data_IF_878370573738
#
_entry.id   IF_878370573738
#
_cell.length_a   1.000
_cell.length_b   1.000
_cell.length_c   1.000
_cell.angle_alpha   90.00
_cell.angle_beta   90.00
_cell.angle_gamma   90.00
#
_symmetry.space_group_name_H-M   'P 1'
#
loop_
_entity.id
_entity.type
_entity.pdbx_description
1 polymer ?
#
# COMPACT_ATOMS: atom_id res chain seq x y z
N UNK A 1 -23.29 19.54 -7.80
CA UNK A 1 -22.33 18.40 -7.68
C UNK A 1 -22.87 16.97 -7.35
N UNK A 2 -22.38 16.01 -8.22
CA UNK A 2 -23.60 14.79 -7.85
C UNK A 2 -22.29 13.75 -6.70
N UNK A 3 -22.65 13.07 -5.80
CA UNK A 3 -21.27 12.59 -5.02
C UNK A 3 -22.15 11.05 -4.89
N UNK A 4 -23.10 10.77 -5.66
CA UNK A 4 -23.21 9.35 -5.75
C UNK A 4 -22.56 8.27 -6.68
N UNK A 5 -22.02 7.39 -5.77
CA UNK A 5 -21.94 6.26 -6.87
C UNK A 5 -22.16 5.31 -8.42
N UNK A 6 -21.50 5.27 -8.96
CA UNK A 6 -22.13 4.61 -10.12
C UNK A 6 -22.37 3.41 -9.86
N UNK A 7 -23.66 2.78 -10.91
CA UNK A 7 -23.56 1.17 -10.63
C UNK A 7 -22.62 0.17 -10.50
N UNK A 8 -21.31 0.66 -11.34
CA UNK A 8 -20.00 -0.26 -11.01
C UNK A 8 -19.75 -0.23 -9.84
N UNK A 9 -19.58 1.03 -9.15
CA UNK A 9 -18.42 1.08 -7.82
C UNK A 9 -19.46 0.56 -6.83
N UNK A 10 -20.99 0.69 -6.88
CA UNK A 10 -22.00 0.01 -5.78
C UNK A 10 -21.49 -1.16 -6.14
N UNK A 11 -21.39 -2.24 -7.50
CA UNK A 11 -21.35 -3.46 -7.38
C UNK A 11 -19.83 -3.94 -7.22
N UNK A 12 -19.17 -2.79 -7.38
CA UNK A 12 -17.34 -3.11 -7.02
C UNK A 12 -17.27 -3.36 -5.27
N UNK A 13 -18.12 -2.65 -4.50
CA UNK A 13 -18.59 -2.18 -3.06
C UNK A 13 -19.06 -3.61 -2.73
N UNK A 14 -20.44 -3.87 -3.01
CA UNK A 14 -21.25 -4.98 -2.53
C UNK A 14 -20.16 -6.89 -2.98
N UNK A 15 -19.79 -6.51 -3.88
CA UNK A 15 -18.80 -7.89 -4.17
C UNK A 15 -17.75 -8.19 -3.31
N UNK A 16 -17.07 -6.75 -2.70
CA UNK A 16 -15.84 -6.68 -1.54
C UNK A 16 -16.46 -7.14 -0.43
N UNK A 17 -17.52 -6.52 -0.25
CA UNK A 17 -18.14 -6.48 1.22
C UNK A 17 -18.56 -8.29 1.66
N UNK A 18 -19.37 -8.56 0.21
CA UNK A 18 -19.71 -9.87 0.23
C UNK A 18 -18.71 -11.07 0.78
N UNK A 19 -17.48 -10.62 0.03
CA UNK A 19 -16.47 -11.83 -0.12
C UNK A 19 -15.44 -11.82 0.80
N UNK A 20 -15.64 -10.23 1.77
CA UNK A 20 -15.07 -10.37 3.07
C UNK A 20 -16.44 -10.80 4.38
N UNK A 21 -17.61 -10.49 4.36
CA UNK A 21 -17.83 -11.00 5.23
C UNK A 21 -17.92 -12.32 5.09
N UNK A 22 -17.78 -12.92 3.97
CA UNK A 22 -17.82 -15.03 3.64
C UNK A 22 -16.36 -15.47 4.35
N UNK A 23 -15.33 -14.65 4.15
CA UNK A 23 -13.74 -15.28 3.94
C UNK A 23 -12.97 -14.65 4.63
N UNK A 24 -12.89 -13.56 5.51
CA UNK A 24 -12.49 -12.52 6.39
C UNK A 24 -12.73 -12.35 7.76
N UNK A 25 -13.44 -13.44 8.46
CA UNK A 25 -13.87 -13.13 9.77
C UNK A 25 -12.99 -13.01 10.88
N UNK A 26 -13.08 -11.98 11.72
CA UNK A 26 -11.53 -11.52 12.64
C UNK A 26 -10.93 -12.56 13.21
N UNK A 27 -11.79 -14.26 13.39
CA UNK A 27 -10.74 -14.80 14.25
C UNK A 27 -9.39 -15.21 12.48
N UNK A 28 -10.18 -15.32 12.05
CA UNK A 28 -9.38 -15.88 10.52
C UNK A 28 -8.14 -14.75 10.52
N UNK A 29 -8.86 -13.25 10.74
CA UNK A 29 -7.57 -12.32 10.65
C UNK A 29 -6.80 -12.73 11.87
N UNK A 30 -6.65 -12.65 12.95
CA UNK A 30 -6.11 -12.97 13.93
C UNK A 30 -4.91 -14.08 14.35
N UNK A 31 -6.00 -15.31 13.79
CA UNK A 31 -5.00 -16.51 13.11
C UNK A 31 -3.55 -15.97 11.71
N UNK A 32 -4.05 -15.23 11.45
CA UNK A 32 -3.30 -15.17 10.03
C UNK A 32 -1.81 -13.76 10.56
N UNK A 33 -2.68 -12.77 11.09
CA UNK A 33 -1.32 -12.38 12.01
C UNK A 33 -0.88 -12.69 12.61
N UNK A 34 -0.89 -13.72 13.54
CA UNK A 34 0.21 -14.43 14.16
C UNK A 34 0.72 -15.78 13.70
N UNK A 35 0.37 -15.89 12.80
CA UNK A 35 1.08 -16.84 11.51
C UNK A 35 2.52 -16.69 11.18
N UNK A 36 3.63 -17.15 10.70
CA UNK A 36 4.89 -16.70 10.21
C UNK A 36 4.49 -15.71 8.78
N UNK A 37 3.80 -16.18 8.12
CA UNK A 37 3.38 -15.42 6.79
C UNK A 37 3.46 -14.27 7.11
N UNK A 38 2.20 -13.98 8.01
CA UNK A 38 1.17 -12.77 8.69
C UNK A 38 0.17 -12.05 8.12
N UNK A 39 0.27 -12.78 7.29
CA UNK A 39 -1.37 -12.49 6.13
C UNK A 39 -1.64 -13.62 5.42
N UNK A 40 -3.19 -13.86 4.36
CA UNK A 40 -3.13 -15.13 3.76
C UNK A 40 -2.90 -14.60 2.42
N UNK A 41 -2.53 -15.58 1.50
CA UNK A 41 -1.82 -15.51 0.15
C UNK A 41 -2.82 -16.02 -0.77
N UNK A 42 -3.69 -16.83 0.07
CA UNK A 42 -5.14 -16.93 -0.64
C UNK A 42 -6.11 -15.90 -0.96
N UNK A 43 -5.99 -15.38 -0.15
CA UNK A 43 -6.99 -14.12 -0.23
C UNK A 43 -6.13 -13.56 -1.10
N UNK A 44 -5.13 -12.82 -1.48
CA UNK A 44 -4.85 -12.35 -2.18
C UNK A 44 -5.05 -12.93 -3.69
N UNK A 45 -4.56 -13.87 -3.61
CA UNK A 45 -4.60 -15.19 -5.09
C UNK A 45 -5.90 -14.40 -5.42
N UNK A 46 -7.45 -14.56 -4.23
CA UNK A 46 -8.66 -14.52 -4.70
C UNK A 46 -8.78 -12.63 -5.22
N UNK A 47 -8.28 -11.95 -4.42
CA UNK A 47 -8.40 -10.66 -5.33
C UNK A 47 -8.31 -10.31 -6.76
N UNK A 48 -7.00 -11.09 -6.52
CA UNK A 48 -6.70 -11.13 -8.24
C UNK A 48 -7.37 -12.21 -9.09
N UNK A 49 -7.74 -12.85 -9.01
CA UNK A 49 -8.03 -14.08 -9.73
C UNK A 49 -9.67 -14.01 -9.61
N UNK A 50 -10.56 -14.31 -8.93
CA UNK A 50 -11.91 -14.17 -8.86
C UNK A 50 -12.91 -12.83 -8.72
N UNK A 51 -12.20 -11.71 -7.79
CA UNK A 51 -12.81 -10.37 -7.68
C UNK A 51 -11.98 -9.30 -8.78
N UNK A 52 -11.22 -9.59 -9.28
CA UNK A 52 -10.38 -8.97 -10.21
C UNK A 52 -10.06 -7.23 -9.97
N UNK A 53 -10.14 -7.38 -8.06
CA UNK A 53 -10.06 -5.41 -7.67
C UNK A 53 -8.24 -5.57 -7.90
N UNK A 54 -7.30 -6.07 -7.99
CA UNK A 54 -6.60 -5.64 -8.26
C UNK A 54 -6.22 -4.67 -9.80
N UNK A 55 -6.99 -5.01 -10.51
CA UNK A 55 -7.30 -4.46 -11.86
C UNK A 55 -7.75 -2.84 -11.44
N UNK A 56 -8.77 -3.09 -10.08
CA UNK A 56 -9.89 -2.10 -10.18
C UNK A 56 -9.56 -0.51 -10.69
N UNK A 57 -8.66 -0.29 -10.08
CA UNK A 57 -7.92 1.33 -10.19
C UNK A 57 -7.04 1.85 -11.61
N UNK A 58 -6.60 0.44 -12.67
CA UNK A 58 -6.03 0.83 -13.92
C UNK A 58 -6.99 1.01 -14.85
N UNK A 59 -6.64 1.37 -16.05
CA UNK A 59 -6.85 1.85 -17.20
C UNK A 59 -7.10 0.46 -18.15
N UNK A 60 -8.21 0.26 -18.71
CA UNK A 60 -8.23 -0.91 -19.78
C UNK A 60 -7.21 -1.28 -20.54
N UNK A 61 -6.32 -0.12 -21.07
CA UNK A 61 -5.35 -0.03 -21.70
C UNK A 61 -4.07 -0.77 -21.21
N UNK A 62 -4.18 -1.03 -19.75
CA UNK A 62 -3.28 -1.68 -18.95
C UNK A 62 -4.02 -3.19 -18.56
N UNK A 63 -4.71 -3.34 -18.92
CA UNK A 63 -5.59 -4.64 -18.67
C UNK A 63 -6.22 -4.00 -17.53
N UNK A 64 -6.28 -3.03 -16.45
CA UNK A 64 -7.10 -2.96 -15.69
C UNK A 64 -8.79 -2.68 -16.00
N UNK A 65 -9.80 -2.49 -15.33
CA UNK A 65 -11.67 -2.30 -15.13
C UNK A 65 -11.67 -0.94 -15.50
N UNK A 66 -10.75 -0.21 -15.86
CA UNK A 66 -11.18 1.85 -16.63
C UNK A 66 -11.34 2.70 -15.27
N UNK A 67 -11.21 1.86 -13.76
CA UNK A 67 -11.29 2.56 -12.86
C UNK A 67 -10.09 3.65 -12.23
N UNK A 68 -10.26 4.17 -11.44
CA UNK A 68 -9.16 5.27 -10.62
C UNK A 68 -9.34 5.65 -9.12
N UNK A 69 -9.15 6.51 -8.79
CA UNK A 69 -8.72 6.78 -7.11
C UNK A 69 -10.12 6.63 -6.32
N UNK A 70 -11.31 6.67 -7.02
CA UNK A 70 -12.42 6.55 -6.07
C UNK A 70 -13.04 4.99 -6.11
N UNK A 71 -12.42 4.07 -7.15
CA UNK A 71 -12.34 2.31 -6.86
C UNK A 71 -11.57 2.04 -5.95
N UNK A 72 -10.57 2.66 -5.65
CA UNK A 72 -9.66 2.84 -4.29
C UNK A 72 -9.85 2.82 -3.15
N UNK A 73 -10.67 4.14 -3.38
CA UNK A 73 -11.43 4.59 -2.37
C UNK A 73 -12.63 3.65 -1.44
N UNK A 74 -13.42 2.78 -2.47
CA UNK A 74 -14.38 1.74 -2.37
C UNK A 74 -13.66 0.91 -1.82
N UNK A 75 -12.71 0.70 -2.35
CA UNK A 75 -11.71 -1.10 -2.22
C UNK A 75 -11.58 -0.89 -0.38
N UNK A 76 -11.19 0.37 -0.03
CA UNK A 76 -10.55 0.43 1.17
C UNK A 76 -11.31 0.92 1.93
N UNK A 77 -12.46 1.28 1.87
CA UNK A 77 -13.65 1.20 2.85
C UNK A 77 -13.46 0.26 3.27
N UNK A 78 -13.82 -1.05 2.40
CA UNK A 78 -14.76 -1.74 2.67
C UNK A 78 -13.25 -3.47 3.81
N UNK A 79 -12.10 -2.66 3.11
CA UNK A 79 -10.88 -3.17 3.86
C UNK A 79 -10.45 -3.16 5.37
N UNK A 80 -11.16 -1.48 5.44
CA UNK A 80 -11.22 -0.86 6.82
C UNK A 80 -12.15 -1.40 7.82
N UNK A 81 -13.40 -1.66 7.58
CA UNK A 81 -14.36 -2.86 7.42
C UNK A 81 -14.12 -4.10 8.54
N UNK A 82 -12.98 -5.19 7.91
CA UNK A 82 -12.78 -5.98 8.02
C UNK A 82 -11.16 -6.07 8.63
N UNK A 83 -10.22 -4.84 8.55
CA UNK A 83 -8.97 -4.85 8.68
C UNK A 83 -8.24 -5.26 7.89
N UNK A 84 -8.28 -5.71 6.82
CA UNK A 84 -7.62 -6.48 5.88
C UNK A 84 -6.19 -6.12 5.98
N UNK A 85 -5.51 -7.19 6.26
CA UNK A 85 -3.65 -6.72 6.01
C UNK A 85 -3.14 -7.37 4.81
N UNK A 86 -3.63 -8.16 4.08
CA UNK A 86 -3.34 -8.22 2.74
C UNK A 86 -2.33 -6.92 1.61
N UNK A 87 -1.49 -6.72 0.85
CA UNK A 87 -0.56 -5.51 0.62
C UNK A 87 -1.11 -4.54 -0.71
N UNK A 88 -2.66 -4.49 -0.24
CA UNK A 88 -3.22 -3.54 -1.71
C UNK A 88 -2.33 -2.56 -1.54
N UNK A 89 -1.94 -1.63 -0.31
CA UNK A 89 -2.27 -0.01 -0.33
C UNK A 89 -0.68 0.11 -1.11
N UNK A 90 0.34 -0.86 -0.12
CA UNK A 90 1.91 -0.88 -0.96
C UNK A 90 1.68 -1.31 -2.40
N UNK A 91 1.18 -1.79 -2.57
CA UNK A 91 1.04 -2.68 -4.22
C UNK A 91 -0.06 -1.90 -5.22
N UNK A 92 -0.91 -2.11 -4.83
CA UNK A 92 -1.96 -1.46 -6.09
C UNK A 92 -1.75 0.33 -5.75
N UNK A 93 -2.13 0.62 -4.71
CA UNK A 93 -2.21 1.87 -4.19
C UNK A 93 -0.86 2.75 -5.03
N UNK A 94 -0.27 2.54 -4.17
CA UNK A 94 1.39 3.28 -4.15
C UNK A 94 2.25 2.83 -5.45
N UNK A 95 2.29 1.32 -5.44
CA UNK A 95 3.09 0.72 -6.12
C UNK A 95 2.24 0.98 -7.76
N UNK A 96 1.17 0.79 -7.83
CA UNK A 96 0.35 1.01 -9.62
C UNK A 96 0.62 2.73 -9.50
N UNK A 97 0.37 3.66 -8.42
CA UNK A 97 0.40 5.36 -8.88
C UNK A 97 1.56 5.63 -9.60
N UNK A 98 2.63 5.09 -8.70
CA UNK A 98 4.46 5.14 -9.10
C UNK A 98 4.35 4.61 -10.69
N UNK A 99 4.31 3.90 -10.50
CA UNK A 99 3.98 3.13 -12.65
C UNK A 99 2.97 3.75 -13.24
N UNK A 100 1.75 4.12 -13.20
CA UNK A 100 0.88 4.84 -13.97
C UNK A 100 1.51 6.37 -14.08
N UNK A 101 1.91 7.00 -12.83
CA UNK A 101 2.42 8.91 -13.35
C UNK A 101 3.82 8.62 -13.54
N UNK A 102 4.65 7.89 -13.79
CA UNK A 102 6.04 7.86 -13.87
C UNK A 102 6.25 7.89 -15.62
N UNK A 103 5.64 7.58 -16.01
CA UNK A 103 6.07 7.15 -18.12
C UNK A 103 7.13 5.92 -18.08
N UNK A 104 7.29 5.01 -16.73
CA UNK A 104 8.35 4.25 -16.72
C UNK A 104 8.16 2.67 -17.97
N UNK A 105 9.30 2.95 -19.17
CA UNK A 105 8.91 1.71 -19.71
C UNK A 105 8.26 0.55 -19.34
N UNK A 106 8.60 -0.38 -17.97
CA UNK A 106 8.43 -1.43 -17.43
C UNK A 106 7.02 -1.01 -17.08
N UNK A 107 6.27 -0.06 -17.11
CA UNK A 107 4.65 0.42 -16.37
C UNK A 107 4.18 -0.97 -16.71
N UNK A 108 3.80 -0.88 -17.91
CA UNK A 108 2.50 -1.81 -18.69
C UNK A 108 2.26 -3.51 -18.22
N UNK A 109 3.70 -3.74 -18.17
CA UNK A 109 4.36 -5.45 -17.60
C UNK A 109 3.82 -4.88 -16.06
N UNK A 110 4.41 -4.21 -15.12
CA UNK A 110 4.58 -4.47 -14.29
C UNK A 110 2.95 -4.12 -13.12
N UNK A 111 2.16 -3.76 -13.82
CA UNK A 111 0.55 -3.20 -13.33
C UNK A 111 0.30 -4.66 -14.02
N UNK A 112 0.33 -5.01 -15.20
CA UNK A 112 -0.11 -6.75 -15.13
C UNK A 112 0.04 -7.58 -14.41
N UNK A 113 1.45 -7.78 -14.28
CA UNK A 113 1.88 -8.93 -12.71
C UNK A 113 1.70 -8.08 -11.27
N UNK A 114 1.24 -6.82 -11.48
CA UNK A 114 -0.20 -6.29 -10.17
C UNK A 114 -1.13 -7.26 -9.99
N UNK A 115 -1.67 -6.50 -11.38
CA UNK A 115 -3.69 -7.50 -11.46
C UNK A 115 -2.99 -8.81 -11.78
N UNK A 116 -2.51 -9.79 -11.82
CA UNK A 116 -2.20 -10.72 -11.58
C UNK A 116 -1.95 -11.73 -10.31
N UNK A 117 -1.74 -10.49 -9.29
CA UNK A 117 -1.15 -10.77 -7.67
C UNK A 117 0.25 -11.18 -7.42
N UNK A 118 0.73 -10.91 -8.99
CA UNK A 118 2.10 -11.95 -8.90
C UNK A 118 3.77 -10.91 -8.18
N UNK A 119 3.73 -9.39 -8.93
CA UNK A 119 3.84 -8.96 -8.35
C UNK A 119 3.78 -8.09 -7.13
N UNK A 120 4.39 -8.06 -6.10
CA UNK A 120 4.17 -6.97 -4.61
C UNK A 120 5.18 -5.57 -4.48
N UNK A 121 4.63 -4.90 -4.03
CA UNK A 121 5.52 -3.74 -4.19
C UNK A 121 5.26 -3.23 -2.40
N UNK A 122 6.26 -2.64 -2.15
CA UNK A 122 6.58 -1.57 -0.64
C UNK A 122 7.48 -0.70 -0.77
N UNK A 123 6.95 0.51 -0.35
CA UNK A 123 7.47 1.80 -0.17
C UNK A 123 8.86 2.07 0.85
N UNK A 124 9.78 1.87 0.48
CA UNK A 124 11.02 2.06 1.16
C UNK A 124 11.19 3.68 1.21
N UNK A 125 10.47 4.88 1.73
CA UNK A 125 10.95 5.98 2.13
C UNK A 125 11.46 7.01 3.23
N UNK A 126 11.20 6.01 4.25
CA UNK A 126 11.56 6.59 5.69
C UNK A 126 12.58 6.66 6.33
N UNK A 127 13.41 7.23 6.60
CA UNK A 127 14.81 7.10 7.19
C UNK A 127 14.36 7.56 8.62
N UNK A 128 15.47 7.21 9.74
CA UNK A 128 15.40 6.88 10.68
C UNK A 128 15.23 8.68 11.50
N UNK A 129 16.17 9.68 10.87
CA UNK A 129 16.14 10.64 10.83
C UNK A 129 14.72 11.88 10.56
N UNK A 130 14.04 10.96 9.00
CA UNK A 130 13.18 12.08 8.26
C UNK A 130 12.00 12.00 8.91
N UNK A 131 11.37 10.71 9.95
CA UNK A 131 10.40 10.98 10.00
C UNK A 131 8.72 11.38 9.43
N UNK A 132 8.51 12.34 9.29
CA UNK A 132 7.30 12.89 8.01
C UNK A 132 7.68 13.49 6.80
N UNK A 133 8.98 13.69 6.77
CA UNK A 133 9.90 14.96 5.59
C UNK A 133 10.53 13.60 4.83
N UNK A 134 9.72 13.81 3.40
CA UNK A 134 10.05 12.82 1.87
C UNK A 134 11.65 13.27 1.55
N UNK A 135 11.88 14.64 1.83
CA UNK A 135 13.32 15.16 1.29
C UNK A 135 14.23 14.99 1.98
N UNK A 136 14.06 14.23 3.57
CA UNK A 136 15.35 14.30 4.27
C UNK A 136 15.80 12.46 4.30
N UNK A 137 16.56 12.59 3.07
CA UNK A 137 17.52 11.49 2.48
C UNK A 137 18.60 11.25 3.29
N UNK A 138 19.14 10.59 3.87
CA UNK A 138 20.86 9.89 3.53
C UNK A 138 20.78 9.05 2.21
N UNK A 139 20.40 8.22 2.05
CA UNK A 139 20.22 6.65 1.06
C UNK A 139 20.26 7.62 0.05
N UNK A 140 21.75 7.38 -1.02
CA UNK A 140 22.17 7.94 -1.78
C UNK A 140 22.09 6.97 -3.26
N UNK A 141 21.95 7.13 -4.27
CA UNK A 141 21.99 6.29 -5.34
C UNK A 141 23.26 7.58 -6.58
N UNK A 142 24.51 6.74 -6.53
CA UNK A 142 25.65 7.28 -7.21
C UNK A 142 25.54 6.62 -8.37
N UNK A 143 26.05 7.58 -9.84
CA UNK A 143 26.05 6.51 -11.22
C UNK A 143 27.39 5.75 -11.31
N UNK A 144 27.23 4.94 -11.88
CA UNK A 144 28.33 4.10 -11.78
C UNK A 144 28.25 3.18 -13.35
N UNK A 145 28.98 3.71 -14.27
CA UNK A 145 28.86 3.63 -15.75
C UNK A 145 27.00 3.67 -15.89
N UNK A 146 26.96 2.87 -16.69
CA UNK A 146 25.40 2.54 -16.94
C UNK A 146 24.02 2.68 -15.89
N UNK A 147 24.44 2.69 -14.95
CA UNK A 147 23.57 2.33 -13.97
C UNK A 147 24.06 3.33 -12.43
N UNK A 148 23.50 2.86 -11.45
CA UNK A 148 23.26 3.38 -10.27
C UNK A 148 23.72 2.46 -8.98
N UNK A 149 24.60 3.02 -8.19
CA UNK A 149 24.80 1.91 -6.84
C UNK A 149 24.09 2.53 -5.67
N UNK A 150 23.23 2.07 -5.39
CA UNK A 150 22.57 2.69 -4.10
C UNK A 150 23.23 2.11 -2.98
N UNK A 151 23.45 3.40 -1.99
CA UNK A 151 23.43 3.31 -0.12
C UNK A 151 23.10 3.64 0.88
N UNK A 152 22.40 2.50 1.79
CA UNK A 152 21.78 3.43 2.89
C UNK A 152 20.71 2.37 3.80
N UNK A 153 20.04 3.17 4.44
CA UNK A 153 19.04 2.51 5.37
C UNK A 153 17.35 3.24 5.02
N UNK A 154 16.59 2.46 5.10
CA UNK A 154 15.38 2.59 5.34
C UNK A 154 14.42 1.88 6.41
N UNK A 155 13.59 2.55 6.98
CA UNK A 155 12.89 2.24 8.35
C UNK A 155 11.54 2.18 8.40
N UNK A 156 10.65 1.27 8.80
CA UNK A 156 9.38 0.69 8.88
C UNK A 156 8.78 0.67 7.47
N UNK A 157 9.42 -0.15 6.15
CA UNK A 157 8.66 -0.32 5.47
C UNK A 157 8.21 -1.52 4.99
N UNK A 158 6.48 -0.83 5.58
CA UNK A 158 5.38 -1.75 5.12
C UNK A 158 5.55 -2.56 4.18
N UNK A 159 4.81 -3.86 4.31
CA UNK A 159 4.52 -4.65 3.17
C UNK A 159 6.35 -5.32 2.80
N UNK A 160 7.29 -4.85 3.43
CA UNK A 160 8.65 -5.01 2.56
C UNK A 160 8.75 -6.63 2.62
N UNK A 161 8.23 -7.72 3.73
CA UNK A 161 9.07 -8.71 4.09
C UNK A 161 7.85 -9.61 2.67
N UNK A 162 6.60 -8.92 2.62
CA UNK A 162 6.01 -10.02 1.34
C UNK A 162 5.95 -8.92 -0.15
N UNK A 163 7.37 -8.26 -0.34
CA UNK A 163 7.62 -7.29 -1.48
C UNK A 163 8.32 -8.44 -2.50
N UNK A 164 7.85 -8.23 -3.71
CA UNK A 164 8.99 -8.57 -4.92
C UNK A 164 9.53 -7.27 -5.40
N UNK A 165 9.44 -6.46 -5.27
CA UNK A 165 9.82 -5.30 -5.71
C UNK A 165 9.86 -4.16 -4.45
N UNK A 166 10.56 -3.27 -4.32
CA UNK A 166 10.89 -1.70 -3.32
C UNK A 166 10.45 -0.64 -4.50
N UNK A 167 10.04 -0.22 -3.75
CA UNK A 167 10.38 1.54 -4.77
C UNK A 167 11.00 2.12 -3.11
N UNK A 168 12.00 2.84 -3.68
CA UNK A 168 13.10 3.38 -3.30
C UNK A 168 13.30 4.67 -3.81
N UNK A 169 13.32 5.84 -2.38
CA UNK A 169 14.04 7.18 -2.58
C UNK A 169 15.03 7.11 -2.05
N UNK A 170 15.92 8.37 -3.06
CA UNK A 170 17.26 7.86 -3.14
C UNK A 170 17.75 9.36 -3.43
N UNK A 171 18.46 9.74 -2.64
CA UNK A 171 19.82 11.10 -2.99
C UNK A 171 20.83 10.93 -4.56
N UNK A 172 20.13 11.65 -5.52
CA UNK A 172 21.44 11.66 -6.31
C UNK A 172 22.00 12.65 -6.50
N UNK A 173 21.56 13.98 -6.04
CA UNK A 173 22.50 15.61 -5.86
C UNK A 173 21.80 16.00 -4.73
N UNK A 174 22.41 17.36 -4.73
CA UNK A 174 21.52 18.36 -3.43
C UNK A 174 22.39 17.95 -2.32
N UNK A 175 21.85 18.92 -1.10
CA UNK A 175 22.11 18.06 0.53
C UNK A 175 21.13 17.84 1.04
N UNK A 176 21.16 17.01 2.12
CA UNK A 176 20.24 15.82 2.52
C UNK A 176 18.78 16.25 2.31
N UNK A 177 18.79 17.40 2.65
CA UNK A 177 17.19 17.98 2.57
C UNK A 177 16.43 18.83 1.93
N UNK A 178 17.64 19.29 0.71
CA UNK A 178 17.16 19.60 -0.57
C UNK A 178 15.79 18.80 -1.25
N UNK A 179 14.66 19.89 -1.64
CA UNK A 179 13.85 19.18 -2.61
C UNK A 179 14.51 19.01 -4.26
N UNK A 180 15.63 19.13 -4.19
CA UNK A 180 15.68 18.72 -6.15
C UNK A 180 17.00 17.55 -5.04
N UNK A 181 17.42 16.81 -6.16
CA UNK A 181 18.45 15.83 -5.94
C UNK A 181 17.56 14.16 -5.09
N UNK A 182 16.03 14.43 -5.01
CA UNK A 182 15.66 13.14 -4.87
C UNK A 182 14.68 12.28 -6.47
N UNK A 183 15.71 11.38 -5.91
CA UNK A 183 15.23 10.28 -6.91
C UNK A 183 14.50 9.33 -6.73
N UNK A 184 13.52 8.42 -7.68
CA UNK A 184 12.88 6.94 -7.23
C UNK A 184 13.35 5.85 -7.99
N UNK A 185 13.79 5.16 -7.47
CA UNK A 185 14.47 3.67 -8.22
C UNK A 185 13.18 2.61 -8.05
N UNK A 186 12.73 1.41 -8.98
CA UNK A 186 12.35 0.40 -8.65
C UNK A 186 13.98 -0.29 -8.13
N UNK A 187 13.67 -1.48 -7.17
CA UNK A 187 14.84 -2.35 -7.02
C UNK A 187 14.15 -3.60 -6.81
N UNK A 188 14.86 -4.58 -6.87
CA UNK A 188 14.43 -5.89 -6.65
C UNK A 188 14.50 -6.63 -5.32
N UNK A 189 13.73 -7.02 -4.49
CA UNK A 189 13.81 -7.35 -2.94
C UNK A 189 15.07 -8.11 -2.74
N UNK A 190 15.39 -9.08 -3.70
CA UNK A 190 16.57 -10.12 -3.58
C UNK A 190 17.52 -9.46 -4.17
N UNK A 191 17.28 -8.08 -4.66
CA UNK A 191 18.87 -7.59 -5.28
C UNK A 191 20.54 -8.21 -4.29
N UNK A 192 21.31 -8.08 -4.95
CA UNK A 192 22.32 -8.22 -3.96
C UNK A 192 22.79 -7.42 -3.19
N UNK A 193 22.73 -7.01 -2.12
CA UNK A 193 23.36 -6.10 -0.65
C UNK A 193 21.92 -5.38 -0.20
N UNK A 194 20.93 -6.06 -1.26
CA UNK A 194 19.75 -5.59 -0.10
C UNK A 194 19.81 -6.87 1.35
N UNK A 195 19.43 -5.99 2.64
CA UNK A 195 18.75 -6.98 3.21
C UNK A 195 17.72 -6.57 4.02
N UNK A 196 17.40 -7.45 5.05
CA UNK A 196 16.04 -6.91 5.82
C UNK A 196 16.04 -7.11 6.94
N UNK A 197 15.25 -6.53 7.97
CA UNK A 197 15.13 -7.51 9.63
C UNK A 197 13.97 -7.33 9.20
N UNK A 198 12.86 -7.88 9.89
CA UNK A 198 11.52 -7.92 9.30
C UNK A 198 10.67 -8.37 10.76
N UNK A 199 10.25 -7.41 11.23
CA UNK A 199 8.76 -7.54 12.47
C UNK A 199 7.14 -6.98 12.39
N UNK A 200 6.66 -7.67 13.33
CA UNK A 200 5.23 -7.49 13.45
C UNK A 200 5.31 -5.87 13.42
N UNK A 201 3.63 -5.02 12.97
CA UNK A 201 3.23 -3.98 13.89
C UNK A 201 2.23 -3.99 14.60
N UNK A 202 2.06 -2.85 15.65
CA UNK A 202 1.04 -2.94 16.12
C UNK A 202 -0.49 -3.24 15.62
N UNK A 203 -0.76 -2.83 14.45
CA UNK A 203 -2.21 -2.97 13.65
C UNK A 203 -2.00 -4.38 12.63
N UNK A 204 -1.35 -4.99 13.25
CA UNK A 204 -0.95 -6.79 12.72
C UNK A 204 -0.21 -6.47 11.55
N UNK A 205 0.19 -5.81 10.27
CA UNK A 205 0.79 -5.45 9.34
C UNK A 205 2.46 -6.35 9.52
N UNK A 206 3.08 -6.21 8.46
CA UNK A 206 4.76 -6.51 8.74
C UNK A 206 5.07 -5.64 8.18
N UNK A 207 6.29 -5.01 8.76
CA UNK A 207 7.58 -3.94 8.04
C UNK A 207 8.97 -4.62 8.22
N UNK A 208 9.60 -4.04 7.66
CA UNK A 208 11.24 -3.65 7.94
C UNK A 208 11.90 -2.98 7.82
N UNK A 209 13.10 -2.92 8.92
CA UNK A 209 14.54 -2.27 8.25
C UNK A 209 14.84 -2.89 7.56
N UNK A 210 14.85 -1.94 6.16
CA UNK A 210 15.66 -2.46 4.79
C UNK A 210 17.01 -1.54 4.60
N UNK A 211 18.17 -2.45 4.55
CA UNK A 211 19.53 -1.80 4.15
C UNK A 211 20.08 -2.02 3.01
N UNK A 212 20.91 -1.37 2.17
CA UNK A 212 21.16 -1.06 0.68
C UNK A 212 22.72 -1.15 0.98
N UNK A 213 23.32 -2.27 0.45
CA UNK A 213 24.80 -2.23 0.94
C UNK A 213 25.30 -2.32 -1.07
N UNK A 214 26.01 -1.21 -1.21
CA UNK A 214 26.47 -1.07 -2.82
C UNK A 214 25.58 -1.84 -4.03
N UNK A 215 23.90 -1.46 -3.96
CA UNK A 215 23.16 -2.18 -4.44
C UNK A 215 23.57 -1.91 -5.48
N UNK A 216 23.61 -2.19 -6.61
CA UNK A 216 23.57 -1.67 -8.33
C UNK A 216 22.69 -2.12 -9.01
N UNK A 217 21.87 -1.26 -9.70
CA UNK A 217 20.60 -1.14 -10.33
C UNK A 217 20.78 -0.63 -11.97
N UNK A 218 20.47 -1.11 -12.92
CA UNK A 218 20.38 -0.52 -14.63
C UNK A 218 19.78 1.21 -14.66
N UNK A 219 19.93 2.00 -15.25
CA UNK A 219 19.68 2.89 -15.69
C UNK A 219 17.97 3.33 -15.78
N UNK A 220 17.47 2.12 -15.84
CA UNK A 220 16.09 1.63 -16.53
C UNK A 220 15.50 1.03 -14.86
N UNK A 221 16.15 0.86 -13.98
CA UNK A 221 15.38 1.31 -12.37
C UNK A 221 15.29 2.67 -11.77
N UNK A 222 15.16 3.58 -12.75
CA UNK A 222 14.94 5.13 -12.69
C UNK A 222 13.77 5.18 -12.94
N UNK A 223 12.63 5.22 -12.03
CA UNK A 223 11.24 5.96 -11.83
C UNK A 223 11.25 7.36 -11.89
N UNK A 224 10.28 7.84 -13.27
CA UNK A 224 10.94 9.62 -13.43
C UNK A 224 11.70 9.90 -13.48
N UNK A 225 12.21 11.03 -13.35
CA UNK A 225 13.38 12.56 -13.74
C UNK A 225 13.92 12.18 -12.75
N UNK A 226 15.54 12.01 -13.07
CA UNK A 226 16.42 12.04 -11.99
C UNK A 226 16.83 13.12 -11.72
N UNK A 227 16.64 13.28 -10.13
CA UNK A 227 17.03 14.33 -8.94
C UNK A 227 15.51 14.85 -9.12
N UNK A 228 14.36 14.42 -9.86
CA UNK A 228 13.18 15.22 -9.88
C UNK A 228 11.95 14.20 -9.11
N UNK A 229 12.43 13.29 -8.49
CA UNK A 229 11.19 12.54 -8.13
C UNK A 229 10.18 12.78 -6.92
N UNK A 230 10.51 14.18 -6.34
CA UNK A 230 9.98 14.99 -4.94
C UNK A 230 8.46 14.79 -5.91
N UNK A 231 8.26 15.48 -6.52
CA UNK A 231 6.59 15.78 -6.98
C UNK A 231 5.84 14.45 -7.50
N UNK A 232 6.31 13.49 -7.99
CA UNK A 232 5.97 12.12 -7.99
C UNK A 232 5.66 11.43 -6.67
N UNK A 233 6.26 11.41 -5.74
CA UNK A 233 6.12 10.86 -4.25
C UNK A 233 5.27 11.70 -3.88
N UNK A 234 4.97 13.38 -3.51
CA UNK A 234 3.97 13.62 -3.21
C UNK A 234 2.74 13.52 -3.78
N UNK A 235 2.38 13.37 -4.98
CA UNK A 235 1.83 13.21 -5.91
C UNK A 235 1.00 11.52 -5.29
N UNK A 236 1.59 11.00 -5.53
CA UNK A 236 1.46 9.48 -5.28
C UNK A 236 0.66 9.37 -3.10
N UNK A 237 1.67 9.77 -2.67
CA UNK A 237 1.22 10.25 -1.27
C UNK A 237 -0.22 10.75 -1.42
N UNK A 238 -0.15 11.69 -1.55
CA UNK A 238 -2.17 12.33 -1.60
C UNK A 238 -2.77 11.15 -1.88
N UNK A 239 -2.81 10.44 -3.09
CA UNK A 239 -3.90 9.59 -3.51
C UNK A 239 -3.93 8.73 -2.33
N UNK A 240 -2.75 7.88 -1.87
CA UNK A 240 -2.35 6.78 -0.62
C UNK A 240 -3.08 7.52 0.64
N UNK A 241 -2.96 8.96 1.22
CA UNK A 241 -3.88 9.53 2.27
C UNK A 241 -4.80 9.87 2.05
N UNK A 242 -5.49 9.55 0.63
CA UNK A 242 -7.21 9.72 0.44
C UNK A 242 -7.47 8.24 0.37
N UNK A 243 -6.67 6.99 0.04
CA UNK A 243 -7.25 5.91 0.21
C UNK A 243 -7.10 5.42 1.82
N UNK A 244 -6.22 5.92 2.40
CA UNK A 244 -6.11 5.57 4.11
C UNK A 244 -7.02 6.24 5.01
N UNK A 245 -7.80 7.40 4.29
CA UNK A 245 -9.05 8.01 5.07
C UNK A 245 -10.19 7.39 4.68
N UNK A 246 -10.68 6.98 3.52
CA UNK A 246 -11.21 5.70 3.14
C UNK A 246 -11.27 4.38 4.01
N UNK A 247 -10.19 3.81 4.09
CA UNK A 247 -10.28 2.94 5.08
C UNK A 247 -10.47 3.33 6.47
N UNK A 248 -10.01 4.52 7.28
CA UNK A 248 -10.50 4.97 8.43
C UNK A 248 -12.21 4.88 8.77
N UNK A 249 -12.78 5.87 7.57
CA UNK A 249 -13.82 5.68 7.62
C UNK A 249 -14.64 4.25 7.66
N UNK A 250 -14.04 3.09 7.24
CA UNK A 250 -14.52 1.54 7.33
C UNK A 250 -14.50 1.57 8.49
N UNK A 251 -13.69 1.39 8.74
CA UNK A 251 -13.26 1.57 10.58
C UNK A 251 -14.03 1.53 11.53
N UNK A 252 -14.44 3.16 11.38
CA UNK A 252 -14.99 3.95 11.87
C UNK A 252 -16.68 3.73 12.19
N UNK A 253 -16.97 3.15 10.58
CA UNK A 253 -18.29 2.48 10.35
C UNK A 253 -18.87 1.24 11.63
N UNK A 254 -17.89 0.40 10.97
CA UNK A 254 -17.25 -0.65 11.87
C UNK A 254 -17.63 -0.52 13.82
N UNK A 255 -16.85 0.16 13.91
CA UNK A 255 -16.47 0.69 15.28
C UNK A 255 -18.06 0.87 15.45
N UNK A 256 -18.48 2.20 15.01
CA UNK A 256 -19.80 2.67 15.50
C UNK A 256 -21.55 1.08 15.72
N UNK A 257 -20.95 0.47 14.25
CA UNK A 257 -22.03 -0.62 14.28
C UNK A 257 -21.86 -1.29 15.94
N UNK A 258 -20.67 -1.93 16.04
CA UNK A 258 -20.20 -2.50 16.72
C UNK A 258 -21.16 -1.95 18.23
N UNK A 259 -20.40 -0.86 18.88
CA UNK A 259 -21.36 0.10 19.90
C UNK A 259 -22.53 0.06 19.49
N UNK A 260 -23.36 0.25 18.74
CA UNK A 260 -24.98 0.22 18.50
C UNK A 260 -25.45 -0.90 18.85
N UNK A 261 -24.93 -2.14 18.28
CA UNK A 261 -25.33 -3.36 19.10
C UNK A 261 -25.03 -3.78 20.43
N UNK A 262 -23.66 -3.25 20.91
CA UNK A 262 -23.64 -3.80 22.19
C UNK A 262 -24.24 -2.95 23.31
N UNK A 263 -24.89 -1.66 22.91
CA UNK A 263 -25.34 -0.91 23.62
C UNK A 263 -26.85 -1.71 23.96
N UNK A 264 -27.50 -1.74 22.66
CA UNK A 264 -28.71 -2.70 22.74
C UNK A 264 -28.57 -3.92 23.61
N UNK A 265 -27.86 -4.92 23.55
CA UNK A 265 -27.70 -6.11 23.63
C UNK A 265 -27.41 -6.19 25.41
N UNK A 266 -26.05 -5.62 26.04
CA UNK A 266 -25.66 -5.27 27.15
C UNK A 266 -26.99 -4.69 27.91
N UNK A 267 -27.13 -5.62 28.83
CA UNK A 267 -27.93 -5.20 30.27
C UNK A 267 -27.53 -4.59 31.59
N UNK A 268 -27.91 -3.62 31.85
CA UNK A 268 -27.42 -3.44 33.29
C UNK A 268 -28.63 -3.02 34.07
N UNK A 269 -29.05 -3.05 35.58
CA UNK A 269 -30.31 -2.58 36.19
C UNK A 269 -31.97 -3.33 35.07
N UNK A 270 -31.47 -4.10 34.95
CA UNK A 270 -32.75 -4.79 34.06
C UNK A 270 -33.05 -4.59 32.65
N UNK A 271 -32.74 -3.33 32.14
CA UNK A 271 -32.63 -2.95 30.37
C UNK A 271 -31.40 -2.73 29.69
N UNK A 272 -31.72 -2.94 28.55
CA UNK A 272 -30.51 -2.73 27.61
C UNK A 272 -30.00 -1.24 27.60
N UNK A 273 -28.73 -1.05 28.47
CA UNK A 273 -27.80 -0.10 28.34
C UNK A 273 -28.21 1.51 27.64
N UNK A 274 -28.66 0.90 26.31
CA UNK A 274 -28.69 1.96 25.19
C UNK A 274 -30.29 2.77 25.50
N UNK A 275 -30.94 2.56 26.47
CA UNK A 275 -31.88 2.81 27.38
C UNK A 275 -32.22 4.22 28.07
N UNK A 276 -30.76 4.24 28.51
CA UNK A 276 -30.10 4.82 29.88
C UNK A 276 -29.94 6.63 29.34
N UNK A 277 -29.67 6.46 28.31
CA UNK A 277 -29.67 8.06 27.79
C UNK A 277 -29.50 8.32 26.34
N UNK A 278 -29.20 9.50 25.97
CA UNK A 278 -29.75 9.84 24.55
C UNK A 278 -28.41 9.76 23.94
#
# INVERSE_FOLDING_TARGET
>A
MDFSFTDEQSMLRDTVASYLADNYAFDARRAAIRSDAGWRPEVWKAFAEELGILGAPFSEELGGLGGGPVENMVVMEEFGKALVVEPYMGTVVIGGGFLKHSGHAAAPDLIEKIIGGEAIFAFAYAEPQARYTWQDLKTTAVKDGTGYVINGQKAVVVGAPWATHLIVTARTGGGQRDAQGVSVFLVDKNAKGVTTRDYPTVDGQRASEVTFENVSVGVEALIGAEGHGLPLVEKVMDEAIAATCAEACGVLRRLQEGTVEYTRTRKQFGVPISSFQV
#
